data_IF_716981226578
#
_entry.id   IF_716981226578
#
_cell.length_a   1.000
_cell.length_b   1.000
_cell.length_c   1.000
_cell.angle_alpha   90.00
_cell.angle_beta   90.00
_cell.angle_gamma   90.00
#
_symmetry.space_group_name_H-M   'P 1'
#
loop_
_entity.id
_entity.type
_entity.pdbx_description
1 polymer ?
#
# COMPACT_ATOMS: atom_id res chain seq x y z
N UNK A 1 -2.84 21.37 21.02
CA UNK A 1 -2.18 19.80 21.23
C UNK A 1 -3.12 19.15 19.99
N UNK A 2 -2.22 19.25 18.81
CA UNK A 2 -2.83 18.78 17.46
C UNK A 2 -2.93 17.18 17.48
N UNK A 3 -3.73 16.51 17.47
CA UNK A 3 -4.47 15.03 17.83
C UNK A 3 -4.06 14.66 16.21
N UNK A 4 -3.61 13.44 16.23
CA UNK A 4 -3.65 12.78 14.85
C UNK A 4 -5.30 11.65 15.23
N UNK A 5 -6.54 12.59 14.20
CA UNK A 5 -7.19 11.22 13.86
C UNK A 5 -7.90 10.84 15.06
N UNK A 6 -9.65 11.44 15.33
CA UNK A 6 -10.38 10.87 15.71
C UNK A 6 -11.19 9.65 15.15
N UNK A 7 -10.55 8.99 14.07
CA UNK A 7 -11.01 8.20 12.88
C UNK A 7 -9.86 7.14 12.89
N UNK A 8 -9.59 6.00 13.00
CA UNK A 8 -9.26 5.02 12.20
C UNK A 8 -10.48 4.13 12.77
N UNK A 9 -10.53 3.65 10.99
CA UNK A 9 -11.77 2.85 10.73
C UNK A 9 -10.52 1.45 10.53
N UNK A 10 -11.02 0.56 11.46
CA UNK A 10 -10.45 -1.29 11.69
C UNK A 10 -10.94 -1.78 10.85
N UNK A 11 -11.88 -1.81 9.71
CA UNK A 11 -13.07 -2.13 9.52
C UNK A 11 -13.61 -1.36 8.12
N UNK A 12 -13.15 -1.98 6.55
CA UNK A 12 -14.11 -1.42 5.47
C UNK A 12 -13.92 -2.19 4.30
N UNK A 13 -14.75 -2.34 3.38
CA UNK A 13 -14.84 -2.97 2.39
C UNK A 13 -13.73 -2.90 1.11
N UNK A 14 -14.02 -3.78 0.74
CA UNK A 14 -12.60 -3.93 -0.65
C UNK A 14 -13.34 -3.71 -2.23
N UNK A 15 -13.18 -3.03 -3.16
CA UNK A 15 -14.06 -3.25 -4.00
C UNK A 15 -13.44 -3.49 -5.43
N UNK A 16 -12.27 -3.23 -5.61
CA UNK A 16 -11.18 -3.80 -6.74
C UNK A 16 -10.16 -4.32 -6.43
N UNK A 17 -10.46 -5.72 -7.30
CA UNK A 17 -9.09 -6.58 -7.11
C UNK A 17 -8.08 -6.57 -8.22
N UNK A 18 -7.04 -6.99 -7.98
CA UNK A 18 -5.54 -6.57 -8.82
C UNK A 18 -5.09 -7.84 -8.46
N UNK A 19 -5.01 -8.67 -9.35
CA UNK A 19 -3.96 -10.25 -8.86
C UNK A 19 -2.88 -10.58 -10.20
N UNK A 20 -2.10 -11.34 -9.80
CA UNK A 20 -0.79 -11.88 -10.22
C UNK A 20 -1.66 -12.73 -11.12
N UNK A 21 -3.11 -13.61 -11.48
CA UNK A 21 -3.36 -14.59 -11.61
C UNK A 21 -2.61 -14.42 -13.14
N UNK A 22 -1.75 -15.46 -13.77
CA UNK A 22 -1.46 -15.79 -14.85
C UNK A 22 -0.14 -15.61 -15.20
N UNK A 23 1.20 -15.24 -14.04
CA UNK A 23 2.39 -14.72 -13.54
C UNK A 23 3.05 -15.94 -13.68
N UNK A 24 2.66 -17.41 -13.86
CA UNK A 24 3.12 -18.46 -13.52
C UNK A 24 3.79 -18.24 -12.01
N UNK A 25 3.90 -17.69 -11.14
CA UNK A 25 4.27 -17.56 -9.69
C UNK A 25 3.96 -18.18 -9.02
N UNK A 26 4.87 -18.81 -8.49
CA UNK A 26 4.83 -19.82 -7.69
C UNK A 26 4.06 -19.87 -6.43
N UNK A 27 3.30 -18.43 -6.12
CA UNK A 27 3.19 -18.19 -5.09
C UNK A 27 1.94 -16.76 -5.87
N UNK A 28 0.62 -16.71 -4.93
CA UNK A 28 -0.86 -15.88 -6.06
C UNK A 28 -0.17 -14.47 -5.15
N UNK A 29 -0.50 -13.56 -5.55
CA UNK A 29 -1.04 -12.21 -4.51
C UNK A 29 -2.26 -11.65 -5.04
N UNK A 30 -3.22 -11.21 -4.17
CA UNK A 30 -4.08 -9.97 -4.76
C UNK A 30 -3.92 -8.47 -4.28
N UNK A 31 -4.49 -7.64 -4.47
CA UNK A 31 -4.67 -6.25 -4.37
C UNK A 31 -5.43 -5.88 -4.19
N UNK A 32 -6.21 -4.84 -3.61
CA UNK A 32 -7.70 -4.48 -3.01
C UNK A 32 -7.30 -3.09 -2.33
N UNK A 33 -8.51 -2.44 -3.33
CA UNK A 33 -8.77 -0.94 -3.47
C UNK A 33 -9.59 -0.37 -2.08
N UNK A 34 -9.30 -0.10 -0.56
CA UNK A 34 -10.37 0.45 0.44
C UNK A 34 -11.43 1.34 -0.34
N UNK A 35 -12.51 0.31 0.03
CA UNK A 35 -13.94 1.78 -0.46
C UNK A 35 -14.48 2.45 0.96
N UNK A 36 -13.76 3.62 0.57
CA UNK A 36 -14.00 4.74 1.35
C UNK A 36 -15.25 5.79 0.99
N UNK A 37 -16.27 5.08 0.63
CA UNK A 37 -17.14 6.41 -0.50
C UNK A 37 -18.25 5.39 0.99
N UNK A 38 -19.19 6.34 1.90
CA UNK A 38 -20.02 6.16 2.40
C UNK A 38 -19.80 5.67 3.66
N UNK A 39 -18.13 5.75 4.17
CA UNK A 39 -17.83 5.67 5.42
C UNK A 39 -18.29 6.85 6.65
N UNK A 40 -19.02 6.68 7.51
CA UNK A 40 -19.02 7.97 8.46
C UNK A 40 -20.78 8.85 7.53
N UNK A 41 -21.08 9.31 8.20
CA UNK A 41 -22.47 10.10 8.13
C UNK A 41 -22.07 11.63 7.66
N UNK A 42 -20.97 11.66 6.42
CA UNK A 42 -21.22 13.14 6.07
C UNK A 42 -19.53 13.39 6.08
N UNK A 43 -18.81 12.59 6.62
CA UNK A 43 -17.24 12.81 6.71
C UNK A 43 -16.27 11.53 5.24
N UNK A 44 -15.29 12.62 5.05
CA UNK A 44 -14.42 12.08 4.35
C UNK A 44 -13.09 11.17 4.52
N UNK A 45 -13.24 10.09 3.68
CA UNK A 45 -12.53 8.98 4.45
C UNK A 45 -11.14 8.81 3.44
N UNK A 46 -10.14 8.91 3.92
CA UNK A 46 -9.20 8.75 2.87
C UNK A 46 -7.75 7.23 3.41
N UNK A 47 -6.97 6.49 2.41
CA UNK A 47 -6.41 5.41 2.62
C UNK A 47 -5.13 5.83 2.23
N UNK A 48 -3.93 5.03 2.65
CA UNK A 48 -2.62 5.31 2.31
C UNK A 48 -1.78 4.44 1.81
N UNK A 49 -2.54 3.10 1.40
CA UNK A 49 -2.26 2.35 0.09
C UNK A 49 -3.11 1.62 0.04
N UNK A 50 -3.05 0.30 -0.82
CA UNK A 50 -3.48 -0.75 -1.53
C UNK A 50 -3.68 -2.35 0.03
N UNK A 51 -4.64 -2.82 0.39
CA UNK A 51 -4.70 -3.96 1.33
C UNK A 51 -4.05 -5.09 0.32
N UNK A 52 -3.65 -6.05 0.53
CA UNK A 52 -2.69 -7.21 0.24
C UNK A 52 -3.27 -8.61 0.54
N UNK A 53 -3.45 -9.69 0.10
CA UNK A 53 -3.37 -10.83 0.54
C UNK A 53 -2.94 -12.05 -0.55
N UNK A 54 -1.86 -13.16 0.31
CA UNK A 54 -1.38 -14.00 -0.65
C UNK A 54 -2.27 -15.34 -1.14
N UNK A 55 -3.16 -15.20 -1.42
CA UNK A 55 -4.10 -15.41 -2.54
C UNK A 55 -5.08 -15.08 -2.96
N UNK A 56 -5.90 -15.32 -4.02
CA UNK A 56 -7.16 -15.45 -4.71
C UNK A 56 -8.68 -14.98 -4.20
N UNK A 57 -8.71 -15.35 -3.25
CA UNK A 57 -9.73 -15.07 -2.31
C UNK A 57 -10.31 -13.86 -1.75
N UNK A 58 -11.45 -13.41 -1.72
CA UNK A 58 -12.07 -12.57 -1.24
C UNK A 58 -11.43 -12.01 0.15
N UNK A 59 -10.85 -11.24 0.65
CA UNK A 59 -10.28 -10.88 1.63
C UNK A 59 -11.54 -11.13 2.55
N UNK A 60 -11.62 -11.35 4.27
CA UNK A 60 -12.83 -11.49 5.11
C UNK A 60 -13.58 -9.93 5.22
N UNK A 61 -14.92 -9.65 4.94
CA UNK A 61 -15.63 -8.15 5.32
C UNK A 61 -15.99 -8.41 6.88
N UNK A 62 -15.58 -7.06 7.93
CA UNK A 62 -14.70 -6.19 6.92
C UNK A 62 -13.11 -6.66 7.09
N UNK A 63 -12.40 -6.12 6.46
CA UNK A 63 -11.09 -6.68 6.15
C UNK A 63 -10.03 -5.25 6.91
N UNK A 64 -9.21 -5.63 7.24
CA UNK A 64 -8.28 -4.39 7.70
C UNK A 64 -7.91 -4.06 6.57
N UNK A 65 -7.07 -2.61 6.46
CA UNK A 65 -6.95 -1.94 7.54
C UNK A 65 -7.43 -0.42 7.43
N UNK A 66 -7.15 0.48 8.26
CA UNK A 66 -6.99 2.01 8.63
C UNK A 66 -7.29 3.02 7.57
N UNK A 67 -8.52 3.14 7.26
CA UNK A 67 -8.78 4.48 7.04
C UNK A 67 -8.55 5.47 7.65
N UNK A 68 -8.18 6.92 7.50
CA UNK A 68 -7.56 7.97 7.65
C UNK A 68 -8.83 8.71 7.40
N UNK A 69 -9.68 9.27 8.64
CA UNK A 69 -10.16 10.64 9.07
C UNK A 69 -9.70 11.61 8.52
N UNK A 70 -9.53 12.56 7.45
CA UNK A 70 -9.01 14.09 7.63
C UNK A 70 -9.76 15.10 8.35
N UNK A 71 -8.76 15.31 10.09
CA UNK A 71 -9.29 15.92 10.83
C UNK A 71 -8.43 17.84 10.29
N UNK A 72 -9.22 18.96 10.11
CA UNK A 72 -8.78 19.63 9.39
C UNK A 72 -7.89 20.30 11.27
N UNK A 73 -6.91 20.32 10.91
CA UNK A 73 -5.39 21.13 12.14
C UNK A 73 -5.49 22.52 11.98
N UNK A 74 -5.47 22.87 10.54
CA UNK A 74 -5.85 24.14 9.80
C UNK A 74 -5.86 24.15 8.05
N UNK A 75 -6.58 24.93 7.77
CA UNK A 75 -6.44 25.05 6.41
C UNK A 75 -4.85 25.00 5.56
N UNK A 76 -3.39 25.41 6.34
CA UNK A 76 -2.86 25.83 5.68
C UNK A 76 -1.75 24.27 6.42
N UNK A 77 -2.28 23.22 7.10
CA UNK A 77 -1.41 22.58 7.75
C UNK A 77 -2.59 21.10 7.82
N UNK A 78 -2.73 20.65 6.46
CA UNK A 78 -3.66 19.43 6.50
C UNK A 78 -2.27 18.20 7.29
N UNK A 79 -3.45 16.84 7.91
CA UNK A 79 -3.02 15.73 8.24
C UNK A 79 -2.42 14.93 7.05
N UNK A 80 -2.77 15.12 6.05
CA UNK A 80 -2.76 14.58 4.42
C UNK A 80 -2.73 15.40 3.74
N UNK A 81 -2.11 14.86 2.80
CA UNK A 81 -1.63 15.37 1.52
C UNK A 81 -1.64 14.40 -0.35
N UNK A 82 -2.33 14.77 -1.27
CA UNK A 82 -2.13 13.73 -2.21
C UNK A 82 -0.48 13.92 -2.90
N UNK A 83 -0.09 12.18 -3.06
CA UNK A 83 0.94 12.44 -3.63
C UNK A 83 1.54 12.84 -5.05
N UNK A 84 2.79 13.31 -5.22
CA UNK A 84 3.61 14.22 -6.21
C UNK A 84 3.35 13.02 -7.22
N UNK A 85 3.44 11.80 -7.25
CA UNK A 85 3.24 10.68 -8.55
C UNK A 85 3.22 9.56 -7.98
N UNK A 86 4.09 8.67 -8.76
CA UNK A 86 4.46 7.62 -8.33
C UNK A 86 5.64 6.93 -9.02
N UNK A 87 6.46 5.75 -8.33
CA UNK A 87 7.66 5.17 -8.05
C UNK A 87 7.47 3.40 -8.35
N UNK A 88 8.25 3.42 -9.95
CA UNK A 88 8.59 1.30 -9.91
C UNK A 88 9.05 1.16 -8.91
N UNK A 89 8.59 0.21 -8.42
CA UNK A 89 9.22 -1.20 -7.82
C UNK A 89 9.32 -2.06 -8.19
N UNK A 90 8.26 -2.62 -9.22
CA UNK A 90 8.66 -3.95 -9.38
C UNK A 90 7.29 -4.06 -11.00
N UNK A 91 7.83 -4.77 -11.99
CA UNK A 91 7.07 -5.30 -12.73
C UNK A 91 7.43 -5.89 -13.05
N UNK A 92 6.37 -7.34 -14.19
CA UNK A 92 6.04 -8.34 -13.86
C UNK A 92 6.85 -9.14 -15.72
N UNK A 93 7.88 -7.98 -15.93
CA UNK A 93 8.39 -8.50 -17.15
C UNK A 93 9.16 -9.87 -17.22
N UNK A 94 8.45 -10.79 -17.64
CA UNK A 94 9.14 -12.41 -17.60
C UNK A 94 9.11 -12.61 -19.09
N UNK A 95 9.77 -13.02 -19.79
CA UNK A 95 9.83 -13.02 -21.20
C UNK A 95 9.04 -13.84 -21.74
N UNK A 96 8.32 -15.17 -20.56
CA UNK A 96 7.72 -16.05 -21.39
C UNK A 96 6.61 -16.34 -20.38
N UNK A 97 6.26 -15.73 -19.60
CA UNK A 97 4.87 -15.04 -18.41
C UNK A 97 3.79 -14.29 -18.98
N UNK A 98 2.56 -14.11 -19.25
CA UNK A 98 1.64 -13.36 -19.70
C UNK A 98 0.71 -11.93 -18.67
N UNK A 99 1.80 -12.01 -17.36
CA UNK A 99 1.64 -11.15 -16.25
C UNK A 99 2.07 -9.81 -16.33
N UNK A 100 1.04 -8.86 -16.17
CA UNK A 100 1.37 -7.13 -16.75
C UNK A 100 1.73 -6.34 -15.30
N UNK A 101 1.73 -7.28 -14.23
CA UNK A 101 1.35 -6.55 -12.41
C UNK A 101 2.63 -5.49 -13.03
N UNK A 102 1.90 -4.65 -12.49
CA UNK A 102 2.97 -3.13 -11.72
C UNK A 102 2.63 -3.25 -10.21
N UNK A 103 3.82 -2.50 -9.70
CA UNK A 103 3.54 -2.41 -8.14
C UNK A 103 4.22 -1.02 -8.16
N UNK A 104 4.25 -0.18 -7.44
CA UNK A 104 4.51 1.35 -7.13
C UNK A 104 4.70 1.91 -6.11
N UNK A 105 5.13 2.45 -5.36
CA UNK A 105 5.46 3.52 -3.96
C UNK A 105 5.29 4.63 -4.59
N UNK A 106 4.28 5.36 -3.60
CA UNK A 106 3.79 6.98 -3.75
C UNK A 106 4.92 7.60 -3.74
N UNK A 107 5.14 8.82 -4.44
CA UNK A 107 5.89 10.38 -4.09
C UNK A 107 5.35 11.31 -3.28
N UNK A 108 5.49 11.58 -1.76
CA UNK A 108 4.97 12.39 -0.97
C UNK A 108 5.61 13.70 -1.00
N UNK A 109 5.03 14.75 -0.98
CA UNK A 109 5.28 16.00 -0.69
C UNK A 109 6.57 16.29 0.21
N UNK A 110 7.08 17.14 0.22
CA UNK A 110 7.94 17.34 1.73
C UNK A 110 7.02 17.88 2.79
N UNK A 111 7.60 17.31 4.17
CA UNK A 111 6.82 17.64 5.44
C UNK A 111 5.68 16.31 5.17
N UNK A 112 6.03 15.07 4.38
CA UNK A 112 4.82 14.06 4.09
C UNK A 112 5.52 13.00 3.88
N UNK A 113 4.79 11.47 3.93
CA UNK A 113 5.58 10.07 4.07
C UNK A 113 4.37 9.07 3.36
N UNK A 114 5.23 8.79 2.01
CA UNK A 114 4.37 7.63 1.77
C UNK A 114 4.50 6.55 2.34
N UNK A 115 3.48 5.89 2.86
CA UNK A 115 3.06 5.13 3.56
C UNK A 115 3.39 3.08 2.82
N UNK A 116 1.97 3.04 2.22
CA UNK A 116 2.00 1.86 1.54
C UNK A 116 2.11 2.22 -0.19
N UNK A 117 2.06 0.89 -0.72
CA UNK A 117 1.71 0.69 -2.46
C UNK A 117 1.33 1.09 -2.82
N UNK A 118 0.23 0.67 -4.06
CA UNK A 118 -0.70 0.49 -5.24
C UNK A 118 0.19 -0.65 -6.12
N UNK A 119 -0.78 -1.28 -6.72
CA UNK A 119 -0.47 -2.15 -7.84
C UNK A 119 -1.20 -1.64 -9.34
N UNK A 120 -0.99 -2.35 -10.51
CA UNK A 120 -1.75 -1.91 -11.74
C UNK A 120 -1.76 -3.16 -12.55
N UNK A 121 -2.80 -3.89 -12.67
CA UNK A 121 -2.82 -4.97 -13.60
C UNK A 121 -2.27 -5.25 -14.93
N UNK A 122 -1.46 -4.10 -15.39
CA UNK A 122 -0.83 -3.25 -16.66
C UNK A 122 -0.17 -2.43 -16.34
N UNK A 123 1.35 -2.81 -15.99
CA UNK A 123 2.41 -1.86 -15.99
C UNK A 123 2.64 -1.15 -17.18
N UNK A 124 2.39 -1.36 -18.45
CA UNK A 124 2.04 -1.10 -19.97
C UNK A 124 1.24 0.54 -19.65
N UNK A 125 -0.04 0.60 -19.02
CA UNK A 125 -0.63 1.50 -18.33
C UNK A 125 -0.08 1.92 -17.11
N UNK A 126 0.41 2.98 -16.90
CA UNK A 126 1.11 2.97 -15.52
C UNK A 126 -0.05 4.66 -14.66
N UNK A 127 0.20 3.80 -13.22
CA UNK A 127 -0.87 4.51 -13.10
C UNK A 127 -0.66 6.06 -12.67
N UNK A 128 -1.73 6.84 -12.70
CA UNK A 128 -2.06 8.44 -12.85
C UNK A 128 -2.83 8.81 -11.12
N UNK A 129 -2.44 9.74 -10.84
CA UNK A 129 -3.10 10.58 -9.70
C UNK A 129 -4.71 10.02 -9.88
N UNK A 130 -5.19 10.57 -10.97
CA UNK A 130 -6.90 10.41 -11.04
C UNK A 130 -7.52 8.92 -10.81
N UNK A 131 -6.61 8.09 -10.61
CA UNK A 131 -7.29 6.39 -10.54
C UNK A 131 -7.14 6.52 -8.95
N UNK A 132 -6.58 6.90 -8.54
CA UNK A 132 -6.54 7.05 -7.20
C UNK A 132 -6.89 8.36 -6.19
N UNK A 133 -8.15 8.84 -6.23
CA UNK A 133 -8.43 10.30 -5.76
C UNK A 133 -8.76 10.26 -4.09
N UNK A 134 -8.50 9.27 -3.57
CA UNK A 134 -8.83 8.94 -1.88
C UNK A 134 -7.42 8.58 -1.33
N UNK A 135 -6.10 8.50 -1.99
CA UNK A 135 -4.61 8.08 -1.48
C UNK A 135 -4.18 9.35 -1.25
N UNK A 136 -3.95 9.21 0.45
CA UNK A 136 -2.87 10.34 0.50
C UNK A 136 -1.75 9.40 1.23
N UNK A 137 -0.80 10.91 1.26
CA UNK A 137 0.30 10.87 2.26
C UNK A 137 0.13 10.78 3.35
N UNK A 138 0.81 10.78 4.15
CA UNK A 138 0.79 10.95 5.71
C UNK A 138 2.11 12.10 6.17
N UNK A 139 1.70 13.56 7.07
CA UNK A 139 2.24 14.10 7.41
C UNK A 139 3.42 13.65 8.22
N UNK A 140 4.55 13.76 8.08
CA UNK A 140 5.82 13.23 9.03
C UNK A 140 5.53 13.10 10.62
N UNK A 141 4.95 14.12 11.56
CA UNK A 141 4.98 13.89 12.59
C UNK A 141 3.85 13.13 13.16
N UNK A 142 3.09 12.38 12.33
CA UNK A 142 1.81 11.58 12.50
C UNK A 142 2.42 10.14 11.89
N UNK A 143 3.74 9.60 11.65
CA UNK A 143 4.03 8.44 11.23
C UNK A 143 5.49 8.14 12.32
N UNK A 144 5.45 6.64 12.49
CA UNK A 144 6.42 6.26 13.25
C UNK A 144 7.25 5.00 12.56
N UNK A 145 8.59 4.75 12.56
CA UNK A 145 9.58 3.86 12.35
C UNK A 145 9.30 1.92 12.73
N UNK A 146 8.52 1.30 11.61
CA UNK A 146 8.59 0.32 12.17
C UNK A 146 9.55 -0.74 11.67
N UNK A 147 9.81 -2.02 12.20
CA UNK A 147 10.09 -3.44 11.76
C UNK A 147 9.84 -4.06 11.29
N UNK A 148 9.19 -4.23 10.11
CA UNK A 148 8.94 -5.50 9.40
C UNK A 148 9.24 -6.64 9.08
N UNK A 149 8.75 -8.13 9.60
CA UNK A 149 9.42 -9.38 9.61
C UNK A 149 8.89 -10.32 9.32
N UNK A 150 9.04 -11.18 9.02
CA UNK A 150 8.27 -12.45 8.25
C UNK A 150 6.86 -12.53 8.52
N UNK A 151 6.52 -12.54 9.71
CA UNK A 151 4.88 -12.03 10.10
C UNK A 151 4.31 -10.90 9.41
N UNK A 152 5.03 -10.20 8.76
CA UNK A 152 4.24 -9.00 7.99
C UNK A 152 4.45 -9.39 6.59
N UNK A 153 5.41 -10.26 6.67
CA UNK A 153 5.44 -10.62 4.60
C UNK A 153 4.36 -11.54 4.45
N UNK A 154 3.67 -10.97 3.08
CA UNK A 154 2.83 -11.31 2.76
C UNK A 154 2.96 -12.12 1.00
N UNK A 155 4.11 -11.74 0.32
CA UNK A 155 4.12 -12.12 -0.89
C UNK A 155 5.96 -11.65 -0.97
N UNK A 156 6.31 -12.69 -2.23
CA UNK A 156 7.69 -12.86 -2.86
C UNK A 156 7.43 -13.03 -3.86
N UNK A 157 8.65 -12.76 -5.19
CA UNK A 157 8.78 -13.31 -6.44
C UNK A 157 9.67 -13.86 -6.59
N UNK A 158 10.18 -14.89 -5.69
CA UNK A 158 11.92 -15.95 -5.76
C UNK A 158 11.60 -16.31 -6.42
N UNK A 159 10.51 -17.12 -7.06
CA UNK A 159 9.77 -18.36 -7.70
C UNK A 159 9.38 -18.03 -9.37
N UNK A 160 9.34 -16.34 -9.15
CA UNK A 160 9.06 -16.00 -10.53
C UNK A 160 9.48 -15.66 -11.76
N UNK A 161 10.62 -15.69 -11.98
CA UNK A 161 11.66 -16.31 -12.60
C UNK A 161 11.79 -14.25 -13.53
N UNK A 162 11.44 -13.50 -12.60
CA UNK A 162 11.49 -12.41 -12.97
C UNK A 162 13.49 -11.54 -12.81
N UNK A 163 13.86 -10.75 -13.76
CA UNK A 163 15.22 -10.20 -12.86
C UNK A 163 15.26 -8.88 -12.15
N UNK A 164 14.37 -8.70 -11.61
CA UNK A 164 14.11 -7.50 -10.81
C UNK A 164 13.66 -8.54 -9.29
N UNK A 165 13.61 -8.38 -8.13
CA UNK A 165 12.80 -9.18 -6.82
C UNK A 165 12.61 -8.01 -6.34
N UNK A 166 11.69 -8.43 -5.49
CA UNK A 166 10.16 -7.60 -4.62
C UNK A 166 9.68 -8.17 -3.82
N UNK A 167 9.41 -8.05 -2.63
CA UNK A 167 8.84 -8.23 -1.20
C UNK A 167 7.72 -7.34 -0.99
N UNK A 168 6.64 -8.08 -0.60
CA UNK A 168 5.53 -7.56 -0.28
C UNK A 168 5.14 -7.35 1.22
N UNK A 169 5.17 -6.80 1.66
CA UNK A 169 4.60 -7.19 3.43
C UNK A 169 3.41 -5.92 3.81
N UNK A 170 2.75 -6.42 4.86
CA UNK A 170 1.51 -5.69 5.65
C UNK A 170 2.31 -4.74 6.35
N UNK A 171 1.71 -3.41 6.49
CA UNK A 171 2.24 -2.28 7.55
C UNK A 171 1.45 -2.77 9.26
N UNK A 172 2.17 -2.80 10.06
CA UNK A 172 1.10 -3.17 11.13
C UNK A 172 -0.14 -2.64 11.54
N UNK A 173 -0.16 -1.04 11.41
CA UNK A 173 -0.54 0.10 11.78
C UNK A 173 -1.81 0.30 11.09
N UNK A 174 -1.20 0.86 9.64
CA UNK A 174 -1.95 1.12 8.44
C UNK A 174 -2.64 0.19 7.29
N UNK A 175 -1.89 -1.06 7.84
CA UNK A 175 -2.22 -2.72 7.07
C UNK A 175 -2.10 -2.39 5.59
N UNK A 176 -1.66 -1.18 5.12
CA UNK A 176 -1.09 -0.90 3.51
C UNK A 176 -0.22 -2.04 3.34
N UNK A 177 -0.58 -2.42 1.78
CA UNK A 177 0.57 -3.09 1.82
C UNK A 177 1.62 -2.07 1.51
N UNK A 178 3.30 -2.67 1.74
CA UNK A 178 4.33 -1.86 1.36
C UNK A 178 5.43 -2.84 0.26
N UNK A 179 5.65 -2.21 -0.68
CA UNK A 179 6.79 -2.99 -1.58
C UNK A 179 7.86 -2.61 -1.41
N UNK A 180 9.09 -3.38 -1.41
CA UNK A 180 10.58 -3.01 -1.97
C UNK A 180 10.97 -4.06 -2.51
N UNK A 181 11.93 -3.29 -3.45
CA UNK A 181 12.83 -3.98 -4.16
C UNK A 181 14.14 -4.38 -3.72
N UNK A 182 14.64 -5.65 -3.81
CA UNK A 182 16.00 -6.27 -3.57
C UNK A 182 16.92 -6.85 -4.27
N UNK A 183 18.19 -6.61 -3.95
CA UNK A 183 18.85 -7.40 -4.72
C UNK A 183 19.33 -8.60 -4.24
N UNK A 184 19.66 -10.16 -5.28
CA UNK A 184 19.86 -11.08 -4.50
C UNK A 184 21.27 -11.57 -4.06
N UNK A 185 22.25 -10.78 -4.64
CA UNK A 185 23.71 -10.41 -4.46
C UNK A 185 24.17 -9.67 -2.74
N UNK A 186 22.83 -9.05 -2.42
CA UNK A 186 22.30 -8.83 -1.12
C UNK A 186 22.03 -9.65 -0.28
N UNK A 187 22.16 -10.92 -0.34
CA UNK A 187 20.77 -11.51 0.54
C UNK A 187 19.40 -11.02 0.53
N UNK A 188 18.72 -12.21 0.57
CA UNK A 188 17.25 -12.03 0.83
C UNK A 188 16.92 -11.51 2.57
N UNK A 189 16.33 -10.22 2.21
CA UNK A 189 15.80 -9.71 3.82
C UNK A 189 14.56 -10.00 4.29
N UNK A 190 15.52 -10.48 5.62
CA UNK A 190 14.69 -11.34 6.65
C UNK A 190 13.76 -10.17 7.18
N UNK A 191 14.02 -8.84 7.60
CA UNK A 191 13.73 -7.80 7.94
C UNK A 191 14.00 -6.45 7.12
N UNK A 192 12.98 -5.22 6.93
CA UNK A 192 13.12 -4.06 7.10
C UNK A 192 12.49 -3.14 8.00
N UNK A 193 12.90 -1.72 7.84
CA UNK A 193 12.53 -0.85 8.35
C UNK A 193 12.28 0.10 7.23
N UNK A 194 10.90 0.89 7.72
CA UNK A 194 9.57 1.70 7.09
C UNK A 194 8.87 2.44 7.99
N UNK A 195 8.02 3.11 7.67
CA UNK A 195 7.39 4.09 8.20
C UNK A 195 5.98 3.59 7.80
N UNK A 196 5.42 3.70 9.20
CA UNK A 196 3.31 3.03 9.25
C UNK A 196 2.99 4.43 10.01
N UNK A 197 1.64 3.67 10.44
CA UNK A 197 0.91 5.49 10.76
C UNK A 197 1.19 5.35 12.52
N UNK A 198 1.14 6.29 13.52
CA UNK A 198 1.58 6.33 14.69
C UNK A 198 0.20 6.54 15.51
N UNK A 199 -0.04 5.29 15.80
CA UNK A 199 -1.36 5.39 16.79
C UNK A 199 -1.68 6.34 17.98
N UNK A 200 -2.39 6.65 17.86
CA UNK A 200 -2.73 7.72 19.13
C UNK A 200 -2.46 7.06 20.44
N UNK A 201 -1.80 7.05 21.87
CA UNK A 201 -1.62 6.33 22.78
C UNK A 201 -3.02 6.10 23.45
#
# INVERSE_FOLDING_TARGET
MSFLCQGVCNSFDLNKQITDQGSRSGREISFWHPLVSGIGHGEDYFYTGLYATNNYANPPSPSGPVVVLQEYDSDKNLCLSAPLGFTTVWECEGNDSPCNLGIYNLQAPAGYIALGSIAVADFNTPPSLADYPSLMCVRDEFCQVVTLGKENLIWDNAESGADRNVLVWQLPYSGACFARGYQRSQGYPTDIQTFDLMLPP
#
